data_IF_797358617159
#
_entry.id   IF_797358617159
#
_cell.length_a   1.000
_cell.length_b   1.000
_cell.length_c   1.000
_cell.angle_alpha   90.00
_cell.angle_beta   90.00
_cell.angle_gamma   90.00
#
_symmetry.space_group_name_H-M   'P 1'
#
loop_
_entity.id
_entity.type
_entity.pdbx_description
1 polymer ?
#
# COMPACT_ATOMS: atom_id res chain seq x y z
N UNK A 1 -4.74 -4.31 -13.13
CA UNK A 1 -4.46 -2.67 -12.57
C UNK A 1 -5.26 -2.64 -10.72
N UNK A 2 -6.97 -2.86 -11.24
CA UNK A 2 -7.76 -2.60 -10.14
C UNK A 2 -7.50 -4.04 -9.15
N UNK A 3 -7.02 -4.93 -9.52
CA UNK A 3 -6.75 -6.23 -8.62
C UNK A 3 -6.08 -6.39 -8.08
N UNK A 4 -4.69 -5.33 -8.71
CA UNK A 4 -3.40 -5.27 -8.54
C UNK A 4 -3.14 -4.05 -7.16
N UNK A 5 -4.24 -3.18 -7.43
CA UNK A 5 -4.84 -1.45 -6.38
C UNK A 5 -4.69 -2.71 -5.10
N UNK A 6 -6.31 -3.19 -5.33
CA UNK A 6 -6.99 -4.12 -4.18
C UNK A 6 -5.93 -5.06 -3.17
N UNK A 7 -5.07 -6.04 -4.47
CA UNK A 7 -4.25 -6.37 -3.44
C UNK A 7 -3.17 -5.89 -2.56
N UNK A 8 -2.54 -4.72 -3.02
CA UNK A 8 -1.39 -4.24 -2.57
C UNK A 8 -2.15 -3.25 -0.98
N UNK A 9 -3.04 -2.60 -1.49
CA UNK A 9 -3.62 -1.97 -0.11
C UNK A 9 -4.19 -2.88 0.93
N UNK A 10 -4.57 -4.55 0.57
CA UNK A 10 -4.92 -4.95 1.74
C UNK A 10 -3.90 -5.36 2.46
N UNK A 11 -2.60 -6.20 1.72
CA UNK A 11 -1.33 -6.30 2.63
C UNK A 11 -0.67 -5.14 3.32
N UNK A 12 -0.69 -3.41 2.44
CA UNK A 12 -0.67 -2.04 3.56
C UNK A 12 -1.66 -2.34 4.75
N UNK A 13 -2.53 -2.89 4.88
CA UNK A 13 -3.74 -3.12 5.82
C UNK A 13 -3.29 -4.08 6.67
N UNK A 14 -2.59 -5.16 6.50
CA UNK A 14 -2.74 -6.20 7.78
C UNK A 14 -1.24 -5.92 8.47
N UNK A 15 -1.19 -5.78 9.22
CA UNK A 15 0.27 -6.04 10.55
C UNK A 15 0.95 -7.05 10.49
N UNK A 16 0.18 -8.15 10.81
CA UNK A 16 0.37 -9.60 10.96
C UNK A 16 0.80 -10.37 9.74
N UNK A 17 0.20 -10.02 8.18
CA UNK A 17 0.87 -10.53 7.23
C UNK A 17 1.79 -9.56 6.90
N UNK A 18 2.53 -8.34 6.80
CA UNK A 18 3.49 -7.25 6.95
C UNK A 18 4.69 -8.02 7.64
N UNK A 19 4.45 -8.36 9.40
CA UNK A 19 5.66 -9.06 10.14
C UNK A 19 5.81 -11.00 9.34
N UNK A 20 4.64 -11.22 9.42
CA UNK A 20 4.86 -12.50 8.87
C UNK A 20 5.61 -12.73 7.51
N UNK A 21 5.16 -12.40 6.34
CA UNK A 21 5.21 -12.47 5.18
C UNK A 21 6.20 -11.26 4.39
N UNK A 22 6.24 -10.18 5.18
CA UNK A 22 7.49 -9.36 4.56
C UNK A 22 9.05 -9.34 5.47
N UNK A 23 8.71 -9.54 6.64
CA UNK A 23 9.94 -9.25 8.25
C UNK A 23 10.65 -10.93 7.71
N UNK A 24 9.37 -11.87 7.86
CA UNK A 24 9.85 -13.33 8.75
C UNK A 24 9.67 -13.94 7.89
N UNK A 25 9.46 -14.11 6.28
CA UNK A 25 9.75 -14.31 5.17
C UNK A 25 8.51 -16.01 5.21
N UNK A 26 7.45 -16.04 6.08
CA UNK A 26 6.83 -17.06 6.37
C UNK A 26 5.68 -16.89 5.30
N UNK A 27 5.69 -17.51 4.26
CA UNK A 27 4.40 -17.98 3.08
C UNK A 27 3.41 -18.75 3.29
N UNK A 28 2.03 -18.39 3.39
CA UNK A 28 1.19 -19.06 3.02
C UNK A 28 1.15 -20.56 2.04
N UNK A 29 1.97 -20.50 0.86
CA UNK A 29 1.83 -21.78 0.00
C UNK A 29 3.50 -21.81 -0.68
N UNK A 30 3.78 -23.12 -1.45
CA UNK A 30 5.32 -22.56 -2.04
C UNK A 30 4.76 -21.94 -3.12
N UNK A 31 5.84 -20.87 -3.51
CA UNK A 31 5.46 -20.07 -4.95
C UNK A 31 4.80 -18.86 -4.71
N UNK A 32 4.37 -18.61 -3.50
CA UNK A 32 4.21 -17.22 -3.08
C UNK A 32 4.95 -16.35 -3.00
N UNK A 33 4.84 -14.93 -3.23
CA UNK A 33 5.45 -13.64 -2.75
C UNK A 33 5.41 -12.93 -2.61
N UNK A 34 5.74 -11.71 -1.47
CA UNK A 34 5.04 -10.53 -1.78
C UNK A 34 6.06 -10.01 -0.38
N UNK A 35 6.13 -8.67 -0.83
CA UNK A 35 6.93 -8.03 -0.10
C UNK A 35 6.27 -6.58 -0.11
N UNK A 36 7.13 -4.92 0.86
CA UNK A 36 6.63 -4.25 0.65
C UNK A 36 6.94 -3.21 -0.16
N UNK A 37 8.54 -3.58 -1.09
CA UNK A 37 8.62 -2.81 -2.23
C UNK A 37 8.30 -3.42 -3.49
N UNK A 38 7.67 -4.83 -3.40
CA UNK A 38 6.83 -4.83 -5.00
C UNK A 38 5.37 -3.91 -4.59
N UNK A 39 5.22 -3.90 -3.35
CA UNK A 39 3.30 -3.32 -3.50
C UNK A 39 3.54 -2.05 -3.67
N UNK A 40 4.84 -0.96 -3.21
CA UNK A 40 4.91 0.47 -3.38
C UNK A 40 5.04 0.58 -4.69
N UNK A 41 5.93 -0.68 -5.77
CA UNK A 41 5.98 -0.54 -7.09
C UNK A 41 4.56 -0.76 -8.10
N UNK A 42 4.28 -1.88 -7.37
CA UNK A 42 2.55 -1.52 -7.84
C UNK A 42 1.39 -0.44 -7.82
N UNK A 43 1.98 0.66 -6.75
CA UNK A 43 0.76 1.51 -6.23
C UNK A 43 1.78 2.64 -6.80
N UNK A 44 2.67 3.28 -6.52
CA UNK A 44 3.56 4.32 -8.25
C UNK A 44 3.75 4.17 -8.92
N UNK A 45 4.26 2.91 -9.49
CA UNK A 45 4.48 2.88 -10.95
C UNK A 45 3.93 1.71 -11.87
N UNK A 46 3.42 0.81 -11.32
CA UNK A 46 2.52 0.02 -12.07
C UNK A 46 0.93 0.61 -12.56
N UNK A 47 0.58 1.29 -11.58
CA UNK A 47 -0.74 1.81 -11.60
C UNK A 47 -0.77 3.74 -11.69
N UNK A 48 0.56 3.91 -11.56
CA UNK A 48 0.27 5.41 -11.01
C UNK A 48 -0.85 5.78 -10.06
N UNK A 49 -1.48 4.95 -9.07
CA UNK A 49 -2.83 5.43 -8.66
C UNK A 49 -2.99 5.97 -7.73
N UNK A 50 -1.14 6.12 -7.10
CA UNK A 50 -1.02 7.05 -5.86
C UNK A 50 -0.21 8.50 -6.04
N UNK A 51 0.25 8.41 -7.62
CA UNK A 51 0.43 9.63 -8.19
C UNK A 51 -0.49 10.99 -8.85
N UNK A 52 -1.84 10.17 -9.07
CA UNK A 52 -2.93 11.18 -9.57
C UNK A 52 -4.33 9.87 -8.89
N UNK A 53 -4.88 10.32 -7.53
CA UNK A 53 -6.03 9.53 -8.09
C UNK A 53 -7.07 9.93 -8.42
N UNK A 54 -7.02 10.96 -8.81
CA UNK A 54 -8.29 11.85 -9.38
C UNK A 54 -8.35 11.31 -10.67
N UNK A 55 -7.37 11.36 -11.72
CA UNK A 55 -7.03 10.65 -13.04
C UNK A 55 -7.12 9.51 -13.14
N UNK A 56 -7.43 8.86 -11.87
CA UNK A 56 -7.36 6.87 -12.21
C UNK A 56 -8.75 6.69 -12.06
N UNK A 57 -9.92 7.63 -12.14
CA UNK A 57 -11.54 7.87 -11.91
C UNK A 57 -12.10 7.44 -13.05
N UNK A 58 -12.74 6.33 -12.96
CA UNK A 58 -13.42 5.74 -14.50
C UNK A 58 -12.45 4.47 -14.99
N UNK A 59 -10.79 4.32 -14.42
CA UNK A 59 -10.40 3.54 -15.22
C UNK A 59 -9.83 2.21 -13.87
N UNK A 60 -9.22 2.55 -12.75
CA UNK A 60 -8.99 1.44 -11.88
C UNK A 60 -9.64 2.17 -10.31
N UNK A 61 -10.06 3.59 -10.40
CA UNK A 61 -11.20 4.09 -9.39
C UNK A 61 -12.48 3.94 -9.62
N UNK A 62 -13.57 3.60 -8.82
CA UNK A 62 -14.51 4.04 -9.34
C UNK A 62 -15.36 5.48 -9.26
N UNK A 63 -15.20 6.03 -8.32
CA UNK A 63 -15.58 7.34 -8.31
C UNK A 63 -14.82 8.10 -7.34
N UNK A 64 -15.06 9.62 -7.07
CA UNK A 64 -14.05 10.17 -5.79
C UNK A 64 -14.05 9.73 -4.50
N UNK A 65 -14.92 9.09 -4.18
CA UNK A 65 -14.57 8.10 -2.48
C UNK A 65 -13.70 7.48 -2.40
N UNK A 66 -13.69 6.62 -3.42
CA UNK A 66 -12.27 6.17 -3.54
C UNK A 66 -11.21 6.69 -3.91
N UNK A 67 -11.45 7.89 -4.86
CA UNK A 67 -10.01 8.75 -5.00
C UNK A 67 -9.46 9.23 -3.76
N UNK A 68 -10.16 9.76 -2.91
CA UNK A 68 -9.93 10.36 -1.83
C UNK A 68 -9.26 9.52 -0.73
N UNK A 69 -9.62 8.56 -0.65
CA UNK A 69 -9.01 7.59 0.64
C UNK A 69 -7.89 7.04 -0.15
N UNK A 70 -7.36 6.98 -1.49
CA UNK A 70 -6.14 6.46 -1.77
C UNK A 70 -5.34 7.41 -1.81
N UNK A 71 -5.97 8.94 -1.63
CA UNK A 71 -5.11 9.90 -1.86
C UNK A 71 -4.38 10.11 -0.14
N UNK A 72 -4.98 9.79 0.48
CA UNK A 72 -4.93 9.77 2.14
C UNK A 72 -3.89 8.84 2.08
N UNK A 73 -3.74 7.65 1.62
CA UNK A 73 -2.65 6.13 1.74
C UNK A 73 -1.71 7.10 0.98
N UNK A 74 -1.75 7.72 -0.08
CA UNK A 74 -0.79 8.24 -0.69
C UNK A 74 0.31 9.48 0.40
N UNK A 75 -0.36 10.32 0.71
CA UNK A 75 0.03 10.92 1.92
C UNK A 75 0.90 10.84 2.94
N UNK A 76 0.59 9.73 3.32
CA UNK A 76 1.41 8.46 4.52
C UNK A 76 2.74 7.95 4.13
N UNK A 77 2.23 7.40 2.71
CA UNK A 77 3.41 6.87 2.29
C UNK A 77 4.48 7.48 2.25
N UNK A 78 3.97 8.55 1.16
CA UNK A 78 5.07 10.24 0.80
C UNK A 78 5.64 10.24 1.98
N UNK A 79 5.34 10.64 3.42
CA UNK A 79 5.38 11.29 4.49
C UNK A 79 6.73 10.14 4.98
N UNK A 80 6.22 9.19 4.76
CA UNK A 80 7.67 8.24 5.30
C UNK A 80 8.78 7.90 4.54
N UNK A 81 8.47 7.62 3.20
CA UNK A 81 9.11 7.80 1.90
C UNK A 81 10.50 9.01 1.95
N UNK A 82 9.95 10.16 2.05
CA UNK A 82 10.70 11.48 2.49
C UNK A 82 12.11 11.22 3.66
N UNK A 83 11.19 10.58 4.94
CA UNK A 83 11.44 10.77 6.29
C UNK A 83 13.18 8.99 5.87
N UNK A 84 12.39 8.36 5.44
CA UNK A 84 13.90 7.87 5.26
C UNK A 84 14.91 7.73 4.34
N UNK A 85 16.07 6.93 4.40
CA UNK A 85 17.15 6.72 3.35
C UNK A 85 16.53 5.94 2.16
N UNK A 86 16.67 5.96 0.72
CA UNK A 86 16.05 5.58 -0.10
C UNK A 86 16.88 3.78 0.12
N UNK A 87 17.35 3.43 0.63
CA UNK A 87 17.85 2.28 1.10
C UNK A 87 17.33 1.53 2.38
N UNK A 88 16.83 2.37 2.59
CA UNK A 88 15.76 1.95 4.18
C UNK A 88 14.89 -0.01 3.78
N UNK A 89 15.50 -0.80 4.31
CA UNK A 89 15.16 -2.14 4.48
C UNK A 89 13.46 -1.98 5.12
N UNK A 90 12.95 -3.00 5.23
CA UNK A 90 11.87 -2.97 4.99
C UNK A 90 11.31 -2.75 6.63
N UNK A 91 11.84 -3.26 7.54
CA UNK A 91 11.86 -3.46 8.84
C UNK A 91 11.96 -1.89 9.69
N UNK A 92 13.19 -0.49 8.89
CA UNK A 92 12.86 0.66 9.18
C UNK A 92 11.94 1.44 8.41
N UNK A 93 11.11 0.91 7.55
CA UNK A 93 9.80 1.30 7.56
C UNK A 93 8.85 1.15 8.03
N UNK A 94 8.42 -0.41 8.90
CA UNK A 94 7.07 -1.09 9.53
C UNK A 94 7.57 -0.92 11.04
N UNK A 95 8.75 0.12 11.38
CA UNK A 95 9.25 0.03 12.92
C UNK A 95 9.17 1.94 12.35
N UNK A 96 9.00 2.55 11.77
CA UNK A 96 8.36 4.11 11.46
C UNK A 96 7.75 4.56 12.68
N UNK A 97 7.54 5.57 13.35
CA UNK A 97 6.67 5.92 14.61
C UNK A 97 5.08 6.21 13.62
N UNK A 98 5.38 6.44 12.26
CA UNK A 98 4.16 7.03 11.42
C UNK A 98 3.67 5.48 10.73
N UNK A 99 4.27 4.54 10.83
CA UNK A 99 4.21 3.77 9.96
C UNK A 99 2.52 2.84 10.00
N UNK A 100 1.80 3.60 11.62
CA UNK A 100 0.34 2.90 11.96
C UNK A 100 -0.76 3.69 11.35
N UNK A 101 -0.51 5.09 10.79
CA UNK A 101 -1.12 5.70 10.42
C UNK A 101 -1.14 5.00 8.65
N UNK A 102 0.24 4.93 8.39
CA UNK A 102 -0.51 4.22 6.53
C UNK A 102 -1.11 2.68 6.89
N UNK A 103 -0.83 1.76 7.67
CA UNK A 103 -1.69 0.43 7.96
C UNK A 103 -3.24 1.30 7.93
N UNK A 104 -3.71 2.39 8.86
CA UNK A 104 -5.06 2.97 9.07
C UNK A 104 -5.99 3.16 7.89
N UNK A 105 -4.74 3.96 7.07
CA UNK A 105 -5.29 4.59 5.89
C UNK A 105 -5.40 3.51 4.85
N UNK A 106 -4.86 2.54 4.40
CA UNK A 106 -4.47 1.32 3.85
C UNK A 106 -5.77 0.57 3.94
N UNK A 107 -5.97 0.49 5.45
CA UNK A 107 -7.87 -0.73 5.48
C UNK A 107 -9.02 0.69 5.02
N UNK A 108 -8.85 1.91 5.42
CA UNK A 108 -9.84 2.41 4.90
C UNK A 108 -9.73 2.58 3.27
N UNK A 109 -8.76 2.54 2.45
CA UNK A 109 -8.92 2.72 1.02
C UNK A 109 -9.13 1.42 0.42
N UNK A 110 -8.84 0.18 1.78
CA UNK A 110 -9.30 -1.47 0.81
C UNK A 110 -10.81 -1.48 1.17
N UNK A 111 -11.18 -1.37 2.48
CA UNK A 111 -12.93 -1.31 1.97
C UNK A 111 -13.65 -0.35 1.92
N UNK A 112 -12.69 0.98 0.86
CA UNK A 112 -13.81 1.67 -0.35
C UNK A 112 -13.92 1.00 -1.31
N UNK A 113 -12.24 0.56 -1.53
CA UNK A 113 -12.46 -0.39 -2.95
C UNK A 113 -13.29 -1.54 -2.76
N UNK A 114 -13.42 -2.57 -2.08
CA UNK A 114 -14.13 -3.96 -1.97
C UNK A 114 -15.84 -3.53 -1.74
N UNK A 115 -16.12 -2.17 -1.89
CA UNK A 115 -17.81 -2.22 -1.71
C UNK A 115 -18.47 -2.08 -3.25
#
# INVERSE_FOLDING_TARGET
>A
MREQIISAVQALSDPDHQRRVWIERQYPHPGYFDDLTMNIHILYDDTAVLDDPSAAIGTTLRDASEARTIQCLADRLDEILDALEPEADEAAYLGHPLWPGVVEAAAQAHAALTR
#
